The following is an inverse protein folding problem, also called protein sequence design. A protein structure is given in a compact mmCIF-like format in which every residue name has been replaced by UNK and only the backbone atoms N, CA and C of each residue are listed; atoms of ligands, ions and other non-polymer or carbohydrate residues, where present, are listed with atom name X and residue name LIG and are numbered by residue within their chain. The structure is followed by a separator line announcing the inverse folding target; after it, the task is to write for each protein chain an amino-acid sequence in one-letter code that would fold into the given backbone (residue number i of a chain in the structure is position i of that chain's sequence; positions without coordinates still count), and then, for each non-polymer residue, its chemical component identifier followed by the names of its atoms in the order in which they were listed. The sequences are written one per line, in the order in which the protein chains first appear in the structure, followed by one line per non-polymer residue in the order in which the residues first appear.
data_IF_496069979949
#
_entry.id   IF_496069979949
#
_cell.length_a   1.000
_cell.length_b   1.000
_cell.length_c   1.000
_cell.angle_alpha   90.00
_cell.angle_beta   90.00
_cell.angle_gamma   90.00
#
_symmetry.space_group_name_H-M   'P 1'
#
loop_
_entity.id
_entity.type
_entity.pdbx_description
1 polymer ?
#
# COMPACT_ATOMS: atom_id res chain seq x y z
N UNK A 1 0.69 23.08 10.53
CA UNK A 1 1.53 21.98 9.65
C UNK A 1 0.58 20.70 9.44
N UNK A 2 -0.37 20.58 8.69
CA UNK A 2 -1.38 19.73 9.03
C UNK A 2 -0.87 18.70 8.37
N UNK A 3 -0.22 18.71 7.64
CA UNK A 3 0.66 17.60 6.73
C UNK A 3 1.54 16.96 7.82
N UNK A 4 1.64 17.50 8.56
CA UNK A 4 2.61 16.71 9.58
C UNK A 4 2.53 15.67 10.10
N UNK A 5 1.18 15.79 10.79
CA UNK A 5 0.32 14.29 11.25
C UNK A 5 0.02 12.93 10.81
N UNK A 6 -0.01 13.73 9.16
CA UNK A 6 0.12 12.68 7.98
C UNK A 6 1.39 12.19 7.51
N UNK A 7 2.24 12.43 7.72
CA UNK A 7 3.57 11.69 7.81
C UNK A 7 3.74 11.06 8.33
N UNK A 8 3.43 11.13 10.27
CA UNK A 8 3.94 9.99 10.80
C UNK A 8 3.30 8.80 10.48
N UNK A 9 2.18 8.01 10.20
CA UNK A 9 1.77 6.62 9.58
C UNK A 9 2.98 6.32 8.56
N UNK A 10 2.81 7.51 7.68
CA UNK A 10 3.63 7.27 6.42
C UNK A 10 5.06 6.38 6.64
N UNK A 11 6.10 7.20 7.85
CA UNK A 11 6.94 6.55 8.04
C UNK A 11 6.63 5.74 8.70
N UNK A 12 5.65 5.18 9.69
CA UNK A 12 5.98 3.99 10.08
C UNK A 12 5.70 2.52 9.24
N UNK A 13 4.85 2.99 7.94
CA UNK A 13 4.71 1.70 7.27
C UNK A 13 6.14 1.90 6.31
N UNK A 14 7.18 2.60 6.08
CA UNK A 14 8.54 2.86 5.32
C UNK A 14 9.50 2.05 6.14
N UNK A 15 9.04 2.34 7.50
CA UNK A 15 9.84 1.48 8.88
C UNK A 15 9.82 0.27 8.73
N UNK A 16 8.73 -0.20 8.35
CA UNK A 16 8.40 -1.98 8.24
C UNK A 16 8.55 -2.24 6.84
N UNK A 17 8.85 -1.52 5.49
CA UNK A 17 8.88 -1.86 4.55
C UNK A 17 10.76 -2.17 4.12
N UNK A 18 11.34 -1.41 5.44
CA UNK A 18 12.87 -1.27 5.27
C UNK A 18 12.86 -2.65 6.24
N UNK A 19 12.24 -2.97 7.02
CA UNK A 19 12.90 -4.18 8.29
C UNK A 19 12.68 -5.24 7.24
N UNK A 20 11.46 -5.57 6.45
CA UNK A 20 10.94 -6.60 5.46
C UNK A 20 11.82 -6.80 4.59
N UNK A 21 12.59 -5.26 3.65
CA UNK A 21 13.58 -5.34 3.16
C UNK A 21 15.01 -7.07 3.73
N UNK A 22 15.38 -6.15 4.29
CA UNK A 22 16.29 -6.35 5.72
C UNK A 22 16.37 -8.35 5.86
N UNK A 23 15.11 -8.70 6.14
CA UNK A 23 14.63 -10.23 6.42
C UNK A 23 14.90 -10.70 5.48
N UNK A 24 14.21 -10.17 4.13
CA UNK A 24 14.70 -10.40 2.86
C UNK A 24 15.73 -10.93 2.42
N UNK A 25 16.99 -9.92 2.62
CA UNK A 25 18.42 -10.64 2.68
C UNK A 25 19.07 -11.90 2.83
N UNK A 26 17.88 -12.41 4.11
CA UNK A 26 18.75 -13.46 4.80
C UNK A 26 18.01 -14.54 4.35
N UNK A 27 16.50 -14.53 3.58
CA UNK A 27 15.68 -15.51 3.05
C UNK A 27 15.12 -15.00 1.80
N UNK A 28 15.80 -14.87 0.37
CA UNK A 28 15.51 -13.67 -0.73
C UNK A 28 14.27 -14.75 -1.63
N UNK A 29 14.31 -15.95 -1.52
CA UNK A 29 13.08 -16.59 -1.65
C UNK A 29 12.07 -17.37 -1.11
N UNK A 30 12.36 -16.89 0.22
CA UNK A 30 11.40 -17.51 1.36
C UNK A 30 10.12 -17.37 0.87
N UNK A 31 8.86 -17.87 1.35
CA UNK A 31 7.76 -17.47 1.13
C UNK A 31 7.41 -16.17 2.30
N UNK A 32 7.94 -15.50 2.85
CA UNK A 32 7.68 -14.25 3.89
C UNK A 32 8.36 -12.88 2.48
N UNK A 33 9.15 -13.27 1.65
CA UNK A 33 10.56 -12.50 0.96
C UNK A 33 9.30 -12.34 -0.15
N UNK A 34 8.45 -13.34 -0.58
CA UNK A 34 7.31 -13.26 -1.54
C UNK A 34 6.10 -12.67 -1.39
N UNK A 35 5.48 -13.01 -0.15
CA UNK A 35 4.65 -11.99 0.19
C UNK A 35 4.91 -10.73 0.59
N UNK A 36 6.12 -9.99 1.39
CA UNK A 36 6.07 -8.94 1.58
C UNK A 36 7.03 -8.28 -0.25
N UNK A 37 7.01 -8.60 -1.16
CA UNK A 37 6.82 -8.25 -2.53
C UNK A 37 5.98 -8.00 -3.26
N UNK A 38 4.71 -8.15 -2.56
CA UNK A 38 3.32 -8.53 -3.08
C UNK A 38 2.82 -6.99 -2.78
N UNK A 39 3.14 -6.91 -0.98
CA UNK A 39 2.43 -5.55 -0.79
C UNK A 39 3.13 -4.32 -1.47
N UNK A 40 1.82 -3.53 -1.77
CA UNK A 40 2.72 -2.38 -2.32
C UNK A 40 3.16 -1.37 -2.32
N UNK A 41 3.11 -0.82 -0.37
CA UNK A 41 3.71 -0.28 -0.20
C UNK A 41 5.60 -1.03 0.36
N UNK A 42 5.58 -2.05 0.36
CA UNK A 42 6.79 -2.62 1.08
C UNK A 42 7.44 -3.31 -0.42
N UNK A 43 6.55 -3.54 -1.35
CA UNK A 43 7.23 -3.83 -2.88
C UNK A 43 8.14 -3.62 -3.18
N UNK A 44 8.15 -2.11 -3.33
CA UNK A 44 9.18 -1.65 -4.24
C UNK A 44 10.88 -1.65 -3.42
N UNK A 45 10.74 -2.10 -2.12
CA UNK A 45 11.81 -1.99 -1.02
C UNK A 45 12.60 -3.24 -1.37
N UNK A 46 11.45 -4.68 -1.02
CA UNK A 46 12.23 -5.80 -1.04
C UNK A 46 12.58 -6.13 -2.69
N UNK A 47 11.43 -6.05 -3.23
CA UNK A 47 11.92 -6.36 -4.54
C UNK A 47 13.27 -5.59 -5.42
N UNK A 48 13.32 -4.30 -4.99
CA UNK A 48 15.22 -4.19 -5.28
C UNK A 48 16.18 -5.11 -4.69
N UNK A 49 16.26 -5.36 -3.39
CA UNK A 49 16.50 -6.13 -2.64
C UNK A 49 16.63 -7.62 -3.17
N UNK A 50 15.73 -8.28 -3.85
CA UNK A 50 15.83 -9.19 -4.59
C UNK A 50 16.45 -9.61 -6.00
N UNK A 51 16.03 -8.79 -6.20
CA UNK A 51 17.03 -8.18 -7.89
C UNK A 51 17.43 -9.27 -8.30
N UNK A 52 19.32 -9.27 -7.40
CA UNK A 52 20.17 -10.04 -8.21
C UNK A 52 19.91 -11.47 -7.48
N UNK A 53 19.12 -12.09 -6.76
CA UNK A 53 18.84 -13.33 -6.54
C UNK A 53 17.76 -14.24 -7.61
N UNK A 54 18.29 -13.70 -9.27
CA UNK A 54 17.34 -14.60 -10.27
C UNK A 54 15.66 -14.67 -10.47
N UNK A 55 15.18 -13.68 -9.20
CA UNK A 55 13.95 -13.80 -9.38
C UNK A 55 13.19 -13.78 -10.61
N UNK A 56 12.06 -14.81 -10.55
CA UNK A 56 10.88 -15.45 -12.12
C UNK A 56 11.09 -14.00 -12.07
N UNK A 57 10.83 -13.71 -13.93
CA UNK A 57 9.81 -12.34 -14.16
C UNK A 57 8.36 -12.22 -14.17
N UNK A 58 7.89 -13.49 -13.32
CA UNK A 58 6.05 -13.58 -13.44
C UNK A 58 6.21 -12.84 -12.14
N UNK A 59 7.26 -12.84 -11.13
CA UNK A 59 7.10 -12.37 -9.98
C UNK A 59 7.02 -11.07 -9.53
N UNK A 60 8.24 -10.54 -10.55
CA UNK A 60 8.47 -8.71 -10.49
C UNK A 60 7.07 -8.41 -11.48
N UNK A 61 6.57 -8.68 -12.36
CA UNK A 61 5.39 -8.11 -13.37
C UNK A 61 4.08 -8.55 -12.15
N UNK A 62 4.05 -8.98 -11.63
CA UNK A 62 2.74 -9.78 -10.89
C UNK A 62 3.08 -8.13 -9.57
N UNK A 63 4.21 -7.99 -9.03
CA UNK A 63 4.54 -7.22 -7.71
C UNK A 63 4.52 -6.15 -8.73
N UNK A 64 4.82 -5.36 -9.94
CA UNK A 64 4.40 -4.02 -10.60
C UNK A 64 2.77 -3.84 -10.62
N UNK A 65 2.06 -4.94 -11.47
CA UNK A 65 1.06 -4.86 -11.60
C UNK A 65 -0.05 -4.63 -9.66
N UNK A 66 0.40 -5.09 -9.04
CA UNK A 66 -0.15 -4.92 -8.08
C UNK A 66 -0.02 -3.64 -7.41
N UNK A 67 1.33 -3.02 -7.73
CA UNK A 67 1.48 -1.82 -7.58
C UNK A 67 0.63 -0.53 -7.94
N UNK A 68 0.86 -0.77 -9.54
CA UNK A 68 0.22 -0.04 -10.45
C UNK A 68 -1.39 -0.29 -10.09
N UNK A 69 -2.57 -1.42 -9.67
CA UNK A 69 -3.85 -1.48 -8.83
C UNK A 69 -4.28 -0.99 -8.11
N UNK A 70 -3.00 -1.25 -6.86
CA UNK A 70 -3.52 -0.99 -5.19
C UNK A 70 -3.05 1.28 -5.46
N UNK A 71 -2.13 1.51 -6.22
CA UNK A 71 -2.17 2.97 -6.17
C UNK A 71 -3.77 3.72 -7.06
N UNK A 72 -3.78 2.85 -8.44
CA UNK A 72 -4.89 3.01 -9.11
C UNK A 72 -6.76 3.42 -8.03
N UNK A 73 -6.37 2.11 -7.15
CA UNK A 73 -7.54 1.76 -6.19
C UNK A 73 -7.79 3.09 -5.25
N UNK A 74 -6.33 3.47 -4.78
CA UNK A 74 -6.63 4.17 -3.36
C UNK A 74 -7.00 5.86 -4.41
N UNK A 75 -6.42 5.80 -5.36
CA UNK A 75 -6.57 7.67 -6.26
C UNK A 75 -7.78 7.36 -6.62
N UNK A 76 -8.61 6.19 -7.06
CA UNK A 76 -9.78 6.43 -7.21
C UNK A 76 -10.81 6.11 -5.87
N UNK A 77 -10.42 5.61 -4.92
CA UNK A 77 -11.34 5.83 -3.49
C UNK A 77 -10.64 7.41 -2.67
N UNK A 78 -10.22 7.86 -2.80
CA UNK A 78 -9.69 8.81 -2.61
C UNK A 78 -10.49 10.48 -3.30
N UNK A 79 -10.46 10.16 -4.41
CA UNK A 79 -11.36 10.82 -5.79
C UNK A 79 -12.94 10.36 -5.32
N UNK A 80 -13.54 9.26 -5.09
CA UNK A 80 -15.21 9.36 -4.48
C UNK A 80 -15.13 9.39 -3.39
N UNK A 81 -14.49 9.51 -2.13
CA UNK A 81 -14.79 10.10 -0.87
C UNK A 81 -14.42 11.90 -0.96
N UNK A 82 -13.74 12.17 -1.95
CA UNK A 82 -13.79 13.93 -1.95
C UNK A 82 -15.11 14.12 -2.60
N UNK A 83 -15.70 13.18 -3.99
CA UNK A 83 -16.82 13.76 -4.33
C UNK A 83 -18.18 13.42 -3.27
N UNK A 84 -18.29 12.28 -2.33
CA UNK A 84 -18.76 12.16 -1.45
C UNK A 84 -18.96 13.43 -0.59
N UNK A 85 -17.61 13.87 -0.15
CA UNK A 85 -17.21 14.32 0.95
C UNK A 85 -17.72 16.14 0.58
N UNK A 86 -17.77 16.51 -0.49
CA UNK A 86 -17.92 18.01 -0.77
C UNK A 86 -19.06 18.22 -0.78
N UNK A 87 -20.42 17.17 -0.73
CA UNK A 87 -21.76 17.33 -0.76
C UNK A 87 -22.17 17.05 0.55
N UNK A 88 -21.51 17.18 1.73
CA UNK A 88 -21.74 16.77 3.18
C UNK A 88 -20.61 17.93 4.01
N UNK A 89 -21.03 19.03 3.67
CA UNK A 89 -20.57 20.09 4.92
C UNK A 89 -21.15 19.84 6.16
N UNK A 90 -20.25 19.52 7.06
CA UNK A 90 -20.05 20.03 8.12
C UNK A 90 -20.07 18.94 9.38
N UNK A 91 -20.23 17.59 9.07
CA UNK A 91 -19.91 16.86 10.48
C UNK A 91 -18.77 15.45 9.88
N UNK A 92 -18.37 15.72 11.60
CA UNK A 92 -17.24 14.47 11.02
C UNK A 92 -17.53 13.43 10.53
N UNK A 93 -16.60 13.01 9.61
CA UNK A 93 -17.08 11.91 8.63
C UNK A 93 -16.48 10.74 9.69
N UNK A 94 -17.38 9.29 10.16
CA UNK A 94 -16.79 8.37 11.25
C UNK A 94 -17.03 6.94 9.97
N UNK A 95 -15.96 6.20 10.43
CA UNK A 95 -15.46 5.36 9.79
C UNK A 95 -16.27 4.63 9.22
N UNK A 96 -17.42 4.40 10.26
CA UNK A 96 -19.05 3.17 10.74
C UNK A 96 -19.52 3.72 9.28
N UNK A 97 -19.98 5.14 9.42
CA UNK A 97 -20.81 5.60 8.16
C UNK A 97 -20.40 5.30 6.47
N UNK A 98 -18.79 5.29 6.16
CA UNK A 98 -18.21 5.34 4.60
C UNK A 98 -18.41 3.66 4.50
N UNK A 99 -18.06 2.63 5.39
CA UNK A 99 -18.84 1.07 5.40
C UNK A 99 -19.93 0.57 5.21
N UNK A 100 -20.91 1.41 5.66
CA UNK A 100 -22.23 1.15 5.20
C UNK A 100 -22.60 1.60 4.13
N UNK A 101 -22.03 2.70 3.33
CA UNK A 101 -22.29 3.19 1.78
C UNK A 101 -21.38 2.00 1.11
N UNK A 102 -20.41 1.75 1.50
CA UNK A 102 -19.97 0.47 0.57
C UNK A 102 -21.29 -0.41 0.54
N UNK A 103 -21.71 -1.12 1.24
CA UNK A 103 -22.44 -2.10 1.48
C UNK A 103 -23.86 -2.20 0.92
N UNK A 104 -24.29 -0.74 0.69
CA UNK A 104 -26.10 -0.57 0.04
C UNK A 104 -25.93 0.14 -1.15
N UNK A 105 -25.15 -0.38 -1.83
CA UNK A 105 -24.83 -0.23 -3.35
C UNK A 105 -24.67 -1.66 -3.90
#
# INVERSE_FOLDING_TARGET
SDASQFTAPIIIVMIVALYAGLGCMENPNGTFALWCSMIPFTSPIVMMVRLPYDVPFWQIAVSVVALYATATAIIWLSARIYRIGILRYGKKFTLKEILTWIKTQ
#
